data_IF_958574965039
#
_entry.id   IF_958574965039
#
_cell.length_a   1.000
_cell.length_b   1.000
_cell.length_c   1.000
_cell.angle_alpha   90.00
_cell.angle_beta   90.00
_cell.angle_gamma   90.00
#
_symmetry.space_group_name_H-M   'P 1'
#
loop_
_entity.id
_entity.type
_entity.pdbx_description
1 polymer ?
#
# COMPACT_ATOMS: atom_id res chain seq x y z
N UNK A 1 -21.61 -8.63 9.48
CA UNK A 1 -20.09 -9.43 9.27
C UNK A 1 -20.11 -9.48 7.44
N UNK A 2 -19.25 -9.23 6.97
CA UNK A 2 -19.06 -9.97 5.73
C UNK A 2 -18.58 -11.46 5.34
N UNK A 3 -18.82 -11.83 4.49
CA UNK A 3 -18.70 -13.07 4.48
C UNK A 3 -17.38 -13.83 3.92
N UNK A 4 -17.26 -14.91 4.19
CA UNK A 4 -15.38 -15.34 3.60
C UNK A 4 -15.24 -14.95 2.23
N UNK A 5 -16.31 -14.96 1.40
CA UNK A 5 -15.03 -14.26 -0.28
C UNK A 5 -15.18 -12.99 0.08
N UNK A 6 -15.88 -12.09 0.21
CA UNK A 6 -15.80 -10.84 0.75
C UNK A 6 -13.94 -10.37 1.60
N UNK A 7 -14.03 -11.08 2.20
CA UNK A 7 -12.96 -11.16 2.81
C UNK A 7 -11.81 -11.42 2.41
N UNK A 8 -11.98 -13.01 1.21
CA UNK A 8 -10.42 -13.17 0.57
C UNK A 8 -10.67 -12.49 -0.77
N UNK A 9 -11.51 -11.76 -0.99
CA UNK A 9 -11.44 -10.76 -2.44
C UNK A 9 -10.40 -9.36 -1.82
N UNK A 10 -10.97 -9.05 -0.64
CA UNK A 10 -10.31 -7.78 -0.28
C UNK A 10 -8.83 -8.36 0.02
N UNK A 11 -8.21 -9.64 0.69
CA UNK A 11 -7.09 -9.76 1.06
C UNK A 11 -5.95 -10.22 -0.38
N UNK A 12 -6.73 -10.53 -1.56
CA UNK A 12 -6.30 -10.63 -2.45
C UNK A 12 -5.73 -9.58 -3.36
N UNK A 13 -6.64 -8.52 -2.88
CA UNK A 13 -6.57 -6.56 -3.31
C UNK A 13 -5.21 -6.57 -2.96
N UNK A 14 -4.83 -7.01 -1.52
CA UNK A 14 -3.82 -6.40 -0.34
C UNK A 14 -2.60 -7.06 -0.92
N UNK A 15 -3.18 -8.43 -1.46
CA UNK A 15 -1.74 -8.75 -1.85
C UNK A 15 -1.13 -8.19 -3.04
N UNK A 16 -2.04 -7.66 -4.32
CA UNK A 16 -1.55 -6.87 -5.26
C UNK A 16 -1.11 -5.67 -4.76
N UNK A 17 -1.55 -4.96 -3.68
CA UNK A 17 -0.65 -3.90 -3.18
C UNK A 17 0.69 -4.01 -2.16
N UNK A 18 0.76 -5.05 -2.40
CA UNK A 18 2.04 -5.43 -1.59
C UNK A 18 3.17 -5.79 -2.95
N UNK A 19 2.46 -6.51 -4.26
CA UNK A 19 3.16 -6.67 -5.22
C UNK A 19 3.47 -5.54 -5.66
N UNK A 20 2.78 -4.23 -5.71
CA UNK A 20 2.93 -3.11 -6.23
C UNK A 20 4.69 -2.74 -5.45
N UNK A 21 4.11 -2.43 -4.04
CA UNK A 21 5.36 -2.32 -3.43
C UNK A 21 6.75 -2.45 -3.25
N UNK A 22 6.58 -3.72 -4.07
CA UNK A 22 7.90 -4.22 -3.91
C UNK A 22 8.75 -4.32 -5.49
N UNK A 23 7.83 -4.54 -6.65
CA UNK A 23 7.75 -4.17 -8.53
C UNK A 23 7.87 -2.67 -9.10
N UNK A 24 7.36 -2.05 -8.15
CA UNK A 24 7.00 -0.79 -8.61
C UNK A 24 6.39 -0.87 -9.99
N UNK A 25 5.90 -2.32 -11.04
CA UNK A 25 5.37 -1.89 -11.90
C UNK A 25 3.85 -1.31 -12.41
N UNK A 26 4.37 -0.22 -12.76
CA UNK A 26 2.83 0.92 -12.95
C UNK A 26 2.24 0.40 -13.66
N UNK A 27 1.96 -0.51 -14.56
CA UNK A 27 1.73 -1.41 -15.53
C UNK A 27 0.27 -2.00 -14.43
N UNK A 28 0.44 -1.84 -13.15
CA UNK A 28 -0.57 -2.39 -12.16
C UNK A 28 -1.32 -1.49 -11.49
N UNK A 29 -0.72 -0.37 -11.77
CA UNK A 29 -0.99 0.60 -10.50
C UNK A 29 -2.24 0.98 -10.29
N UNK A 30 -3.46 1.49 -11.59
CA UNK A 30 -4.62 1.60 -11.55
C UNK A 30 -5.66 0.27 -11.04
N UNK A 31 -5.26 -1.37 -11.08
CA UNK A 31 -5.95 -2.18 -10.30
C UNK A 31 -5.42 -1.58 -8.55
N UNK A 32 -4.76 -1.07 -7.93
CA UNK A 32 -4.30 -1.20 -6.83
C UNK A 32 -5.17 0.11 -5.96
N UNK A 33 -4.71 1.17 -6.68
CA UNK A 33 -5.37 2.41 -6.30
C UNK A 33 -6.60 3.06 -7.37
N UNK A 34 -7.43 3.62 -6.81
CA UNK A 34 -8.25 4.41 -7.24
C UNK A 34 -7.93 6.14 -7.94
N UNK A 35 -7.97 6.75 -8.61
CA UNK A 35 -7.37 7.62 -9.81
C UNK A 35 -7.42 8.75 -8.79
N UNK A 36 -8.44 8.88 -7.61
CA UNK A 36 -9.23 9.91 -7.42
C UNK A 36 -7.97 9.73 -5.49
N UNK A 37 -6.87 8.56 -5.28
CA UNK A 37 -6.80 8.35 -4.33
C UNK A 37 -5.48 9.26 -4.02
N UNK A 38 -5.19 9.82 -2.07
CA UNK A 38 -4.63 10.63 -2.32
C UNK A 38 -4.19 9.77 -1.00
N UNK A 39 -2.35 10.04 -0.62
CA UNK A 39 -1.33 9.56 0.02
C UNK A 39 -1.26 10.70 0.80
N UNK A 40 -1.09 10.07 2.52
CA UNK A 40 -0.64 11.12 3.39
C UNK A 40 -0.03 10.81 4.35
N UNK A 41 1.31 11.04 4.58
CA UNK A 41 1.95 11.05 5.86
C UNK A 41 3.09 12.46 6.62
N UNK A 42 3.45 11.72 7.58
CA UNK A 42 4.44 12.94 8.10
C UNK A 42 6.00 12.41 7.78
N UNK A 43 6.93 13.37 7.13
CA UNK A 43 8.24 13.40 7.10
C UNK A 43 9.07 14.72 7.17
N UNK A 44 10.38 14.24 7.74
CA UNK A 44 10.89 15.10 9.06
C UNK A 44 9.89 16.50 9.64
N UNK A 45 9.22 16.23 10.56
CA UNK A 45 7.64 17.27 10.79
C UNK A 45 7.05 17.63 9.82
N UNK A 46 6.84 17.52 8.48
CA UNK A 46 6.06 17.59 7.48
C UNK A 46 5.21 17.13 6.96
N UNK A 47 4.03 17.33 6.63
CA UNK A 47 2.85 16.66 6.20
C UNK A 47 3.37 16.37 4.51
N UNK A 48 3.32 15.22 4.16
CA UNK A 48 3.30 15.21 2.78
C UNK A 48 2.02 14.36 2.28
N UNK A 49 1.70 15.34 1.10
CA UNK A 49 0.85 15.03 -0.05
C UNK A 49 0.22 14.46 -1.02
N UNK A 50 0.58 13.37 -1.22
CA UNK A 50 0.13 13.10 -2.77
C UNK A 50 -0.62 12.21 -3.58
N UNK A 51 -0.87 13.35 -4.54
CA UNK A 51 -1.92 12.57 -5.13
C UNK A 51 -1.37 11.12 -5.96
N UNK A 52 -2.99 10.55 -6.48
CA UNK A 52 -2.46 8.91 -7.24
C UNK A 52 -1.82 9.03 -8.40
N UNK A 53 -1.93 9.97 -9.40
CA UNK A 53 -1.12 10.44 -10.24
C UNK A 53 0.36 10.73 -10.47
N UNK A 54 0.82 11.40 -9.09
CA UNK A 54 1.87 11.53 -8.42
C UNK A 54 2.83 10.37 -8.02
N UNK A 55 1.71 9.92 -7.73
CA UNK A 55 2.28 8.35 -6.43
C UNK A 55 3.40 7.73 -7.82
N UNK A 56 2.06 7.49 -8.72
CA UNK A 56 2.16 6.40 -10.18
C UNK A 56 3.73 7.08 -10.46
N UNK A 57 3.69 8.68 -10.71
CA UNK A 57 5.07 8.72 -11.87
C UNK A 57 6.35 8.38 -10.56
N UNK A 58 6.31 8.75 -9.67
CA UNK A 58 6.96 8.57 -8.51
C UNK A 58 7.66 7.03 -8.41
N UNK A 59 7.02 5.98 -8.78
CA UNK A 59 6.97 4.85 -8.44
C UNK A 59 7.51 4.30 -10.07
N UNK A 60 7.22 4.84 -11.38
CA UNK A 60 8.01 4.55 -12.47
C UNK A 60 9.30 5.03 -12.66
N UNK A 61 9.68 6.14 -11.80
CA UNK A 61 11.10 6.32 -11.76
C UNK A 61 12.13 6.07 -10.65
N UNK A 62 11.33 5.37 -9.73
CA UNK A 62 12.20 4.83 -8.21
C UNK A 62 12.81 3.28 -8.82
N UNK A 63 13.92 3.29 -8.72
CA UNK A 63 14.26 1.52 -8.64
C UNK A 63 13.21 1.07 -7.26
N UNK A 64 13.20 -0.26 -7.49
CA UNK A 64 11.97 -1.05 -6.91
C UNK A 64 12.98 -2.00 -5.39
N UNK A 65 12.49 -2.27 -4.89
CA UNK A 65 13.23 -2.86 -3.84
C UNK A 65 13.39 -4.32 -4.76
N UNK A 66 12.53 -4.79 -5.48
CA UNK A 66 13.00 -6.15 -6.46
C UNK A 66 14.43 -5.81 -6.93
N UNK A 67 14.42 -5.02 -8.01
CA UNK A 67 15.25 -4.18 -8.89
C UNK A 67 16.27 -4.21 -7.85
N UNK A 68 16.72 -4.06 -6.74
CA UNK A 68 17.73 -3.98 -6.46
C UNK A 68 18.18 -5.10 -5.15
N UNK A 69 17.50 -5.87 -5.40
CA UNK A 69 17.89 -7.49 -4.49
C UNK A 69 17.31 -7.34 -2.79
N UNK A 70 16.37 -6.18 -2.52
CA UNK A 70 16.23 -6.15 -1.35
C UNK A 70 14.63 -7.82 -0.67
N UNK A 71 15.11 -7.89 0.79
CA UNK A 71 14.16 -8.76 0.75
C UNK A 71 12.49 -8.40 1.02
N UNK A 72 11.80 -9.00 0.76
CA UNK A 72 10.37 -8.92 0.62
C UNK A 72 9.74 -9.66 1.81
N UNK A 73 9.31 -8.55 2.77
CA UNK A 73 9.00 -8.57 3.97
C UNK A 73 7.73 -7.62 4.19
N UNK A 74 6.71 -8.10 4.69
CA UNK A 74 4.92 -7.76 4.88
C UNK A 74 4.07 -8.27 5.63
N UNK A 75 3.42 -7.63 6.14
CA UNK A 75 2.28 -7.96 7.12
C UNK A 75 1.18 -7.10 7.52
N UNK A 76 -0.12 -8.25 7.03
CA UNK A 76 -1.29 -7.44 7.19
C UNK A 76 -1.67 -7.61 9.07
N UNK A 77 -1.58 -6.42 9.49
CA UNK A 77 -1.62 -6.30 10.99
C UNK A 77 -3.33 -6.41 11.57
N UNK A 78 -4.49 -5.95 10.49
CA UNK A 78 -5.79 -5.54 11.09
C UNK A 78 -7.05 -5.40 9.71
N UNK A 79 -7.72 -5.89 9.53
CA UNK A 79 -8.81 -5.55 8.55
C UNK A 79 -9.91 -5.36 9.37
N UNK A 80 -10.65 -4.01 8.85
CA UNK A 80 -11.32 -3.47 9.28
C UNK A 80 -12.98 -3.72 8.46
N UNK A 81 -14.01 -3.88 8.39
CA UNK A 81 -15.03 -3.77 7.64
C UNK A 81 -16.00 -2.53 8.08
N UNK A 82 -15.86 -1.35 7.58
CA UNK A 82 -17.61 -0.69 7.82
C UNK A 82 -18.76 -0.95 6.82
N UNK A 83 -18.76 -1.87 6.04
CA UNK A 83 -19.39 -2.37 4.95
C UNK A 83 -19.03 -3.42 4.34
N UNK A 84 -19.66 -4.26 3.39
CA UNK A 84 -19.17 -5.12 2.79
C UNK A 84 -18.64 -4.43 1.66
N UNK A 85 -18.75 -3.17 1.26
CA UNK A 85 -17.66 -2.96 0.18
C UNK A 85 -16.83 -1.49 0.46
N UNK A 86 -16.45 -1.40 2.13
CA UNK A 86 -15.73 -0.53 2.53
C UNK A 86 -14.81 -1.25 3.71
N UNK A 87 -13.35 -1.12 3.75
CA UNK A 87 -12.80 -1.66 4.89
C UNK A 87 -11.76 -0.60 5.01
N UNK A 88 -11.15 -0.57 6.09
CA UNK A 88 -9.87 -0.41 6.67
C UNK A 88 -8.87 -1.11 6.83
N UNK A 89 -8.14 -1.35 6.09
CA UNK A 89 -6.52 -3.05 6.28
C UNK A 89 -5.01 -1.50 6.75
N UNK A 90 -4.58 -2.48 7.97
CA UNK A 90 -3.43 -1.67 8.32
C UNK A 90 -2.48 -2.64 8.02
N UNK A 91 -1.85 -2.40 7.38
CA UNK A 91 0.06 -3.50 7.16
C UNK A 91 0.98 -2.70 7.41
N UNK A 92 2.07 -4.14 7.58
CA UNK A 92 3.49 -3.82 7.54
C UNK A 92 4.27 -3.84 6.36
N UNK A 93 4.79 -3.12 5.66
CA UNK A 93 5.67 -3.80 4.60
C UNK A 93 6.91 -3.02 4.54
N UNK A 94 8.03 -3.79 3.91
CA UNK A 94 9.50 -3.24 3.93
C UNK A 94 9.40 -2.62 2.97
N UNK A 95 10.30 -1.44 2.66
CA UNK A 95 10.68 -1.29 1.18
C UNK A 95 12.37 -0.56 1.35
N UNK A 96 12.78 -1.88 1.33
CA UNK A 96 14.50 -1.51 0.96
C UNK A 96 14.87 -1.22 2.45
N UNK A 97 15.40 -0.32 3.07
CA UNK A 97 15.92 -0.21 4.69
C UNK A 97 14.74 0.37 5.64
N UNK A 98 13.42 0.16 4.58
CA UNK A 98 12.57 1.53 5.79
C UNK A 98 11.27 0.13 6.24
N UNK A 99 10.41 0.41 6.84
CA UNK A 99 9.70 0.02 7.22
C UNK A 99 8.40 0.57 7.28
N UNK A 100 7.49 0.52 6.55
CA UNK A 100 6.22 1.25 6.58
C UNK A 100 5.26 1.11 7.19
N UNK A 101 4.50 1.95 8.19
CA UNK A 101 2.85 0.99 8.52
C UNK A 101 2.13 2.19 7.78
N UNK A 102 1.23 1.43 7.26
CA UNK A 102 0.39 1.62 5.91
C UNK A 102 -1.02 1.42 6.75
N UNK A 103 -1.77 2.30 6.73
CA UNK A 103 -3.59 2.60 6.88
C UNK A 103 -3.69 2.74 5.53
N UNK A 104 -4.58 2.04 5.38
CA UNK A 104 -5.27 1.66 3.59
C UNK A 104 -6.52 1.60 3.76
N UNK A 105 -7.47 2.23 2.88
CA UNK A 105 -8.84 2.84 2.47
C UNK A 105 -9.19 1.79 1.68
N UNK A 106 -9.67 0.91 1.76
CA UNK A 106 -10.53 0.37 0.26
C UNK A 106 -11.86 0.72 0.20
N UNK A 107 -12.12 0.64 -0.94
CA UNK A 107 -13.47 0.48 -1.58
C UNK A 107 -14.01 -0.49 -2.33
N UNK A 108 -14.77 -1.04 -2.23
CA UNK A 108 -15.42 -1.68 -3.66
C UNK A 108 -15.89 -1.25 -4.89
N UNK A 109 -15.23 -1.46 -6.04
CA UNK A 109 -15.61 -0.10 -6.67
C UNK A 109 -16.15 -0.87 -8.12
N UNK A 110 -17.38 -1.34 -8.65
CA UNK A 110 -17.24 -2.18 -9.68
C UNK A 110 -16.77 -3.69 -9.24
N UNK A 111 -15.87 -3.89 -9.83
CA UNK A 111 -15.95 -5.86 -9.69
C UNK A 111 -14.59 -5.48 -8.80
N UNK A 112 -13.88 -4.38 -7.97
CA UNK A 112 -12.61 -4.49 -7.67
C UNK A 112 -12.59 -3.66 -6.38
N UNK A 113 -12.24 -4.16 -5.27
CA UNK A 113 -11.64 -3.38 -4.13
C UNK A 113 -10.01 -2.16 -4.79
N UNK A 114 -10.33 -1.36 -4.86
CA UNK A 114 -9.05 0.20 -4.87
C UNK A 114 -9.23 0.40 -3.77
N UNK A 115 -7.50 0.86 -3.29
CA UNK A 115 -7.29 1.79 -2.30
C UNK A 115 -7.85 3.42 -2.43
N UNK A 116 -8.71 4.18 -2.03
CA UNK A 116 -8.87 5.55 -2.22
C UNK A 116 -8.25 6.45 -1.26
N UNK A 117 -7.85 6.15 -0.22
CA UNK A 117 -6.93 7.08 0.69
C UNK A 117 -6.03 5.70 1.15
N UNK A 118 -4.58 6.84 1.53
CA UNK A 118 -3.34 5.40 2.35
C UNK A 118 -2.79 6.75 3.06
N UNK A 119 -2.57 6.57 4.40
CA UNK A 119 -1.65 7.06 5.51
C UNK A 119 -0.70 5.76 5.59
N UNK A 120 0.58 6.69 5.47
CA UNK A 120 1.81 6.37 5.77
C UNK A 120 2.72 6.59 7.08
N UNK A 121 3.26 5.68 7.48
CA UNK A 121 4.23 6.10 8.77
C UNK A 121 5.62 5.39 8.54
N UNK A 122 6.53 5.98 8.50
CA UNK A 122 8.13 5.27 8.96
C UNK A 122 7.77 5.07 10.10
N UNK A 123 7.48 3.01 10.22
CA UNK A 123 7.85 2.68 11.42
C UNK A 123 8.93 2.45 11.84
N UNK A 124 9.90 1.64 11.15
CA UNK A 124 10.99 1.92 11.72
C UNK A 124 12.40 1.44 10.43
N UNK A 125 13.29 2.02 10.64
CA UNK A 125 14.42 2.66 9.48
C UNK A 125 15.38 1.27 9.98
N UNK A 126 15.96 0.47 9.03
CA UNK A 126 17.09 -0.53 9.05
C UNK A 126 18.15 0.16 8.72
N UNK A 127 19.68 0.42 9.29
CA UNK A 127 21.09 0.42 9.10
C UNK A 127 21.03 -0.65 8.10
N UNK A 128 22.42 0.04 6.85
CA UNK A 128 23.04 -0.94 6.22
C UNK A 128 23.38 -2.23 6.58
N UNK A 129 24.13 -2.36 7.88
CA UNK A 129 24.49 -3.68 8.64
C UNK A 129 22.87 -4.41 9.25
N UNK A 130 21.84 -3.66 9.20
CA UNK A 130 21.10 -4.41 9.55
C UNK A 130 20.35 -5.96 8.13
N UNK A 131 20.80 -5.64 7.04
CA UNK A 131 20.33 -6.39 6.01
C UNK A 131 20.98 -7.54 6.01
#
# INVERSE_FOLDING_TARGET
>A
MPDRLITQSLLDAVECYFDLMFDNDVSHFDQVFAGSAQLHGLRAGSLRLLPAADYKAMLASTPSPKSKGAPREQAVLLVDFAAPTQALVKVLVRIDTLWYCDYLSYHHIGDAWLVTAKSFHIARRLEATDQ
#
